data_IF_033944540500
#
_entry.id   IF_033944540500
#
_cell.length_a   1.000
_cell.length_b   1.000
_cell.length_c   1.000
_cell.angle_alpha   90.00
_cell.angle_beta   90.00
_cell.angle_gamma   90.00
#
_symmetry.space_group_name_H-M   'P 1'
#
loop_
_entity.id
_entity.type
_entity.pdbx_description
1 polymer ?
#
# COMPACT_ATOMS: atom_id res chain seq x y z
N UNK A 1 -6.81 13.84 -3.99
CA UNK A 1 -5.67 14.32 -4.97
C UNK A 1 -5.59 14.21 -6.27
N UNK A 2 -5.35 15.07 -6.81
CA UNK A 2 -5.40 14.81 -8.40
C UNK A 2 -5.03 13.36 -9.12
N UNK A 3 -5.53 13.47 -10.50
CA UNK A 3 -4.99 12.21 -11.32
C UNK A 3 -3.75 12.41 -11.78
N UNK A 4 -3.17 11.32 -11.42
CA UNK A 4 -1.55 11.13 -11.66
C UNK A 4 -0.04 11.90 -10.55
N UNK A 5 -1.36 11.71 -9.43
CA UNK A 5 -0.23 12.72 -7.92
C UNK A 5 0.60 11.82 -7.15
N UNK A 6 0.20 10.50 -7.85
CA UNK A 6 0.97 9.31 -7.31
C UNK A 6 0.24 8.16 -5.74
N UNK A 7 -0.92 8.68 -6.03
CA UNK A 7 -1.91 8.26 -4.82
C UNK A 7 -1.38 7.05 -4.36
N UNK A 8 -1.92 6.05 -5.42
CA UNK A 8 -1.79 4.96 -5.36
C UNK A 8 -0.70 4.05 -5.55
N UNK A 9 0.64 4.66 -6.17
CA UNK A 9 2.17 4.11 -5.93
C UNK A 9 2.24 4.83 -4.43
N UNK A 10 1.97 5.61 -3.73
CA UNK A 10 2.59 5.66 -2.56
C UNK A 10 1.40 4.58 -1.98
N UNK A 11 0.37 4.30 -1.65
CA UNK A 11 -0.25 3.13 -1.09
C UNK A 11 0.51 1.84 -1.87
N UNK A 12 0.89 1.70 -2.79
CA UNK A 12 1.88 0.60 -3.09
C UNK A 12 3.37 -0.01 -2.30
N UNK A 13 4.20 1.34 -2.43
CA UNK A 13 5.44 1.59 -1.39
C UNK A 13 4.95 1.39 0.06
N UNK A 14 3.95 1.87 0.43
CA UNK A 14 4.00 1.65 2.03
C UNK A 14 3.25 0.91 2.50
N UNK A 15 2.57 -0.39 1.28
CA UNK A 15 1.70 -1.22 1.44
C UNK A 15 2.48 -3.07 1.42
N UNK A 16 3.67 -2.89 -0.02
CA UNK A 16 4.33 -3.84 0.10
C UNK A 16 5.65 -3.87 0.08
N UNK A 17 6.24 -2.59 0.76
CA UNK A 17 7.56 -2.21 0.84
C UNK A 17 8.59 -2.62 0.30
N UNK A 18 8.48 -2.42 -1.06
CA UNK A 18 9.10 -2.12 -2.60
C UNK A 18 9.33 -0.34 -2.96
N UNK A 19 10.40 -0.48 -2.90
CA UNK A 19 10.49 0.80 -3.57
C UNK A 19 9.78 1.40 -5.04
N UNK A 20 9.36 2.57 -5.57
CA UNK A 20 8.78 2.87 -6.99
C UNK A 20 10.07 2.92 -7.61
N UNK A 21 9.75 3.24 -9.02
CA UNK A 21 10.67 2.99 -9.89
C UNK A 21 10.68 4.28 -10.43
N UNK A 22 10.20 5.83 -9.92
CA UNK A 22 9.67 6.83 -10.21
C UNK A 22 8.79 6.55 -11.36
N UNK A 23 8.43 5.68 -11.76
CA UNK A 23 6.93 6.10 -13.03
C UNK A 23 6.23 5.28 -12.62
N UNK A 24 5.85 5.07 -11.22
CA UNK A 24 4.59 4.51 -10.14
C UNK A 24 4.42 2.77 -10.38
N UNK A 25 5.46 2.52 -11.11
CA UNK A 25 5.57 0.67 -10.76
C UNK A 25 5.28 0.31 -9.88
N UNK A 26 4.77 1.02 -8.37
CA UNK A 26 4.10 0.49 -7.45
C UNK A 26 3.17 0.13 -7.14
N UNK A 27 2.21 1.25 -8.39
CA UNK A 27 0.73 1.11 -8.24
C UNK A 27 0.49 -0.49 -9.01
N UNK A 28 1.20 -1.19 -9.51
CA UNK A 28 0.50 -2.33 -9.91
C UNK A 28 0.43 -3.09 -9.29
N UNK A 29 0.64 -3.16 -7.60
CA UNK A 29 0.19 -3.79 -6.48
C UNK A 29 -0.75 -3.42 -5.64
N UNK A 30 -1.79 -2.15 -6.17
CA UNK A 30 -3.21 -1.62 -6.08
C UNK A 30 -4.25 -2.02 -7.08
N UNK A 31 -3.57 -2.63 -8.26
CA UNK A 31 -4.62 -2.92 -9.23
C UNK A 31 -5.34 -3.94 -9.26
N UNK A 32 -6.87 -4.06 -9.19
CA UNK A 32 -7.71 -5.48 -9.56
C UNK A 32 -8.54 -5.85 -10.74
N UNK A 33 -8.18 -4.89 -11.69
CA UNK A 33 -8.99 -5.18 -12.99
C UNK A 33 -7.94 -4.99 -13.96
N UNK A 34 -8.43 -5.96 -15.15
CA UNK A 34 -7.22 -5.97 -16.43
C UNK A 34 -7.46 -4.81 -17.04
N UNK A 35 -8.47 -3.63 -16.93
CA UNK A 35 -8.40 -2.37 -17.50
C UNK A 35 -7.42 -1.49 -16.69
N UNK A 36 -7.45 -1.34 -15.52
CA UNK A 36 -6.24 -0.53 -15.24
C UNK A 36 -4.74 -1.05 -15.18
N UNK A 37 -4.63 -2.21 -15.18
CA UNK A 37 -2.96 -2.75 -15.70
C UNK A 37 -2.70 -2.31 -16.81
N UNK A 38 -3.99 -2.47 -17.95
CA UNK A 38 -3.60 -1.97 -19.33
C UNK A 38 -3.39 -0.34 -19.92
N UNK A 39 -4.58 0.24 -19.03
CA UNK A 39 -4.20 1.90 -18.94
C UNK A 39 -3.39 2.63 -18.22
N UNK A 40 -2.88 1.60 -17.24
CA UNK A 40 -1.60 2.54 -16.33
C UNK A 40 -2.77 3.41 -15.23
N UNK A 41 -4.29 3.39 -15.22
CA UNK A 41 -4.76 3.97 -14.34
C UNK A 41 -5.31 3.05 -13.10
N UNK A 42 -5.73 3.47 -11.81
CA UNK A 42 -6.10 3.23 -10.93
C UNK A 42 -7.85 3.62 -11.20
N UNK A 43 -8.87 2.67 -11.14
CA UNK A 43 -10.40 2.59 -11.72
C UNK A 43 -11.16 2.07 -10.20
N UNK A 44 -10.23 1.42 -9.44
CA UNK A 44 -11.46 1.09 -8.11
C UNK A 44 -11.03 1.66 -7.08
N UNK A 45 -11.97 1.55 -6.28
CA UNK A 45 -11.28 1.75 -4.71
C UNK A 45 -10.58 0.58 -3.86
N UNK A 46 -9.21 1.24 -3.53
CA UNK A 46 -8.74 0.01 -2.62
C UNK A 46 -8.22 0.46 -1.41
N UNK A 47 -8.22 -0.71 -0.67
CA UNK A 47 -8.34 0.14 1.24
C UNK A 47 -6.64 -1.48 1.51
N UNK A 48 -6.12 -0.69 2.34
CA UNK A 48 -5.15 -1.13 2.74
C UNK A 48 -4.96 -0.82 4.24
N UNK A 49 -3.65 -1.50 4.98
CA UNK A 49 -3.86 -1.26 6.33
C UNK A 49 -2.21 -1.18 6.72
N UNK A 50 -1.89 -0.59 7.67
CA UNK A 50 -0.55 -0.32 8.35
C UNK A 50 -0.41 -0.09 9.88
N UNK A 51 -0.15 -1.49 10.29
CA UNK A 51 0.26 -1.66 11.24
C UNK A 51 1.59 -0.65 12.46
N UNK A 52 1.44 -0.34 13.44
CA UNK A 52 2.65 0.08 14.28
C UNK A 52 2.53 -0.39 15.61
N UNK A 53 3.95 -0.52 16.27
CA UNK A 53 3.90 -0.82 17.40
C UNK A 53 4.14 0.32 18.55
N UNK A 54 4.36 0.48 19.57
CA UNK A 54 4.31 1.20 20.68
C UNK A 54 5.65 2.14 20.53
N UNK A 55 6.82 1.31 19.29
CA UNK A 55 7.98 2.27 19.47
C UNK A 55 7.93 2.85 17.95
N UNK A 56 6.47 2.54 17.18
CA UNK A 56 6.46 3.46 15.98
C UNK A 56 7.08 2.45 14.64
N UNK A 57 7.84 1.03 14.79
CA UNK A 57 7.85 0.25 14.09
C UNK A 57 6.90 -0.38 13.59
N UNK A 58 6.55 -0.06 12.17
CA UNK A 58 6.44 -0.75 11.30
C UNK A 58 5.42 -2.29 11.29
N UNK A 59 4.45 -2.88 11.41
CA UNK A 59 4.03 -4.48 11.80
C UNK A 59 3.63 -5.29 10.60
N UNK A 60 3.50 -4.76 9.39
CA UNK A 60 3.03 -5.01 7.85
C UNK A 60 4.18 -6.33 8.05
N UNK A 61 3.49 -7.54 7.68
CA UNK A 61 3.66 -9.13 7.67
C UNK A 61 4.38 -9.27 6.08
N UNK A 62 5.77 -8.88 5.60
CA UNK A 62 6.01 -9.29 4.32
C UNK A 62 6.72 -10.27 4.75
N UNK A 63 7.51 -10.37 6.24
CA UNK A 63 8.24 -11.64 6.83
C UNK A 63 7.11 -12.55 7.82
N UNK A 64 6.91 -14.01 7.16
CA UNK A 64 6.56 -15.04 8.02
C UNK A 64 6.65 -14.79 9.76
N UNK A 65 7.75 -14.29 9.94
CA UNK A 65 8.32 -14.34 11.29
C UNK A 65 7.73 -13.44 12.34
N UNK A 66 5.70 -13.10 11.99
CA UNK A 66 4.85 -12.53 12.73
C UNK A 66 5.28 -13.37 14.74
N UNK A 67 6.22 -12.72 15.31
CA UNK A 67 6.73 -12.99 16.54
C UNK A 67 4.97 -12.91 17.48
N UNK A 68 4.70 -14.27 17.97
CA UNK A 68 3.22 -14.23 18.62
C UNK A 68 3.42 -13.08 19.68
N UNK A 69 4.16 -11.94 20.34
CA UNK A 69 4.63 -10.77 20.78
C UNK A 69 4.08 -9.57 20.07
N UNK A 70 4.24 -9.70 18.87
CA UNK A 70 3.76 -8.41 18.02
C UNK A 70 2.51 -7.70 18.19
N UNK A 71 2.17 -6.87 19.13
CA UNK A 71 1.49 -6.01 20.00
C UNK A 71 1.37 -4.77 18.85
N UNK A 72 0.31 -5.18 18.04
CA UNK A 72 -0.22 -3.92 17.11
C UNK A 72 -0.68 -2.63 18.32
N UNK A 73 -0.40 -1.52 18.26
CA UNK A 73 -0.78 -0.50 18.93
C UNK A 73 -1.52 0.65 18.32
N UNK A 74 -1.18 0.91 17.33
CA UNK A 74 -1.83 1.88 15.82
C UNK A 74 -2.26 1.06 14.74
N UNK A 75 -3.38 1.18 13.93
CA UNK A 75 -3.64 0.69 13.01
C UNK A 75 -3.76 2.11 12.05
N UNK A 76 -2.92 2.57 10.68
CA UNK A 76 -3.72 3.27 9.78
C UNK A 76 -4.19 2.89 8.75
N UNK A 77 -5.75 2.75 8.65
CA UNK A 77 -6.06 2.80 7.15
C UNK A 77 -5.98 3.43 6.20
N UNK A 78 -5.39 3.21 5.04
CA UNK A 78 -5.37 4.03 3.75
C UNK A 78 -6.43 3.39 2.78
N UNK A 79 -7.44 4.26 2.28
CA UNK A 79 -8.23 4.39 1.17
C UNK A 79 -8.17 5.10 -0.10
N UNK A 80 -7.89 4.08 -1.38
CA UNK A 80 -7.14 4.58 -2.68
C UNK A 80 -8.50 5.01 -3.39
N UNK A 81 -8.76 6.19 -3.61
CA UNK A 81 -9.84 6.62 -4.56
C UNK A 81 -9.18 6.87 -6.52
N UNK A 82 -9.94 6.68 -6.96
CA UNK A 82 -9.75 7.28 -8.69
C UNK A 82 -9.33 8.39 -9.27
#
# INVERSE_FOLDING_TARGET
>A
GSADAGKSTLVGVLTQGELDNGRGRARLNTFRHLHEVQSGRTSSISHATLGFDSQGKVLNCFDMECNEEMHCTKLISLLDLA
#
